data_IF_040469086683
#
_entry.id   IF_040469086683
#
_cell.length_a   1.000
_cell.length_b   1.000
_cell.length_c   1.000
_cell.angle_alpha   90.00
_cell.angle_beta   90.00
_cell.angle_gamma   90.00
#
_symmetry.space_group_name_H-M   'P 1'
#
loop_
_entity.id
_entity.type
_entity.pdbx_description
1 polymer ?
#
# COMPACT_ATOMS: atom_id res chain seq x y z
N UNK A 1 6.48 -7.02 10.94
CA UNK A 1 5.19 -5.73 10.98
C UNK A 1 4.99 -6.02 9.39
N UNK A 2 3.68 -6.82 9.10
CA UNK A 2 2.95 -7.11 7.98
C UNK A 2 2.35 -5.97 7.16
N UNK A 3 1.87 -5.58 5.64
CA UNK A 3 1.57 -4.93 5.33
C UNK A 3 0.38 -5.30 4.58
N UNK A 4 -1.14 -4.56 4.41
CA UNK A 4 -1.38 -4.87 2.67
C UNK A 4 -1.54 -3.63 2.25
N UNK A 5 -2.73 -3.65 0.74
CA UNK A 5 -3.05 -2.57 0.28
C UNK A 5 -4.16 -2.62 0.42
N UNK A 6 -4.28 -1.23 0.89
CA UNK A 6 -6.15 -1.02 0.51
C UNK A 6 -6.44 -0.18 -0.43
N UNK A 7 -7.75 -0.08 -1.15
CA UNK A 7 -7.97 0.39 -2.31
C UNK A 7 -8.94 2.09 -1.73
N UNK A 8 -8.50 3.23 -3.00
CA UNK A 8 -9.02 4.16 -2.75
C UNK A 8 -9.90 4.72 -3.71
N UNK A 9 -11.00 4.84 -3.36
CA UNK A 9 -12.08 4.61 -5.16
C UNK A 9 -12.11 6.58 -5.28
N UNK A 10 -12.27 6.63 -5.97
CA UNK A 10 -12.85 8.02 -6.78
C UNK A 10 -14.40 8.01 -6.46
N UNK A 11 -14.43 9.36 -6.89
CA UNK A 11 -16.03 10.09 -6.81
C UNK A 11 -17.41 9.00 -7.19
N UNK A 12 -17.09 7.92 -8.20
CA UNK A 12 -17.83 6.99 -8.65
C UNK A 12 -17.98 5.78 -7.71
N UNK A 13 -16.91 5.12 -6.57
CA UNK A 13 -17.04 4.49 -5.93
C UNK A 13 -16.53 3.35 -6.38
N UNK A 14 -17.28 2.41 -5.77
CA UNK A 14 -15.86 0.79 -6.56
C UNK A 14 -16.39 0.86 -8.02
N UNK A 15 -17.64 1.03 -8.46
CA UNK A 15 -17.99 1.17 -9.97
C UNK A 15 -17.14 1.99 -11.11
N UNK A 16 -16.24 3.41 -10.55
CA UNK A 16 -15.21 3.77 -11.15
C UNK A 16 -14.19 3.19 -10.92
N UNK A 17 -14.07 2.27 -10.29
CA UNK A 17 -12.38 1.48 -10.14
C UNK A 17 -11.63 1.89 -9.43
N UNK A 18 -10.70 1.25 -8.71
CA UNK A 18 -9.26 1.92 -7.85
C UNK A 18 -8.84 3.45 -8.40
N UNK A 19 -9.05 4.00 -7.92
CA UNK A 19 -7.85 5.10 -7.91
C UNK A 19 -6.57 5.18 -7.77
N UNK A 20 -6.57 4.97 -6.49
CA UNK A 20 -5.24 4.84 -5.71
C UNK A 20 -5.04 3.58 -4.94
N UNK A 21 -3.78 2.68 -4.52
CA UNK A 21 -3.80 1.81 -3.73
C UNK A 21 -2.58 2.41 -2.76
N UNK A 22 -3.22 2.29 -1.36
CA UNK A 22 -2.52 2.63 -0.10
C UNK A 22 -1.79 1.98 0.50
N UNK A 23 -0.86 1.71 1.26
CA UNK A 23 -0.13 0.33 2.23
C UNK A 23 -0.79 0.89 3.36
N UNK A 24 -1.48 -0.14 4.20
CA UNK A 24 -1.44 -0.33 5.59
C UNK A 24 -0.85 -0.91 6.36
N UNK A 25 -0.95 -1.01 7.71
CA UNK A 25 -0.07 -1.93 8.50
C UNK A 25 -1.54 -3.27 8.80
N UNK A 26 -1.45 -4.67 9.03
CA UNK A 26 -2.29 -5.39 8.99
C UNK A 26 -3.12 -4.99 10.71
N UNK A 27 -2.30 -4.73 11.50
CA UNK A 27 -2.98 -4.42 13.05
C UNK A 27 -3.96 -3.19 12.82
N UNK A 28 -3.54 -1.97 11.59
CA UNK A 28 -4.87 -0.98 11.81
C UNK A 28 -4.77 -0.90 10.29
N UNK A 29 -5.59 -1.51 9.65
CA UNK A 29 -6.32 -1.25 7.83
C UNK A 29 -7.05 -0.77 7.61
N UNK A 30 -7.85 0.79 8.85
CA UNK A 30 -8.16 1.71 8.60
C UNK A 30 -7.40 3.61 8.31
N UNK A 31 -6.22 2.96 8.72
CA UNK A 31 -4.87 4.03 8.21
C UNK A 31 -3.90 3.63 7.70
N UNK A 32 -4.15 4.77 6.09
CA UNK A 32 -3.04 4.19 5.11
C UNK A 32 -1.49 4.62 6.37
N UNK A 33 -0.44 4.28 5.64
CA UNK A 33 0.78 5.02 5.96
C UNK A 33 1.28 6.58 5.72
N UNK A 34 0.55 6.76 4.97
CA UNK A 34 0.39 8.81 4.72
C UNK A 34 -0.47 9.34 5.27
N UNK A 35 -0.93 8.65 6.43
CA UNK A 35 -2.29 9.20 7.35
C UNK A 35 -3.86 9.03 6.66
N UNK A 36 -4.24 8.75 5.35
CA UNK A 36 -5.54 8.79 5.36
C UNK A 36 -6.36 7.22 5.44
N UNK A 37 -7.59 8.18 5.99
CA UNK A 37 -8.72 6.80 6.37
C UNK A 37 -9.08 6.14 5.56
N UNK A 38 -9.41 4.73 4.80
CA UNK A 38 -9.87 4.20 4.18
C UNK A 38 -10.91 3.53 4.96
N UNK A 39 -12.05 3.44 3.69
CA UNK A 39 -13.35 2.80 3.85
C UNK A 39 -13.27 1.26 4.37
N UNK A 40 -14.40 1.51 5.29
CA UNK A 40 -14.25 0.08 5.66
C UNK A 40 -14.43 -1.32 4.67
N UNK A 41 -15.15 -1.01 4.03
CA UNK A 41 -15.32 -2.00 2.98
C UNK A 41 -14.80 -1.77 1.53
N UNK A 42 -13.52 -0.95 1.47
CA UNK A 42 -12.20 -1.07 0.66
C UNK A 42 -11.37 -2.19 -0.02
N UNK A 43 -11.94 -2.38 -0.86
CA UNK A 43 -11.03 -3.85 -1.54
C UNK A 43 -9.45 -3.86 -0.78
N UNK A 44 -9.41 -5.18 -0.72
CA UNK A 44 -7.83 -5.20 0.40
C UNK A 44 -7.03 -6.39 -0.74
N UNK A 45 -6.10 -5.85 -0.91
CA UNK A 45 -4.52 -6.80 -1.34
C UNK A 45 -3.50 -6.79 -0.83
N UNK A 46 -2.96 -8.33 -0.91
CA UNK A 46 -1.75 -8.33 -0.46
C UNK A 46 -0.61 -7.73 -0.79
N UNK A 47 0.36 -7.48 0.32
CA UNK A 47 1.71 -6.65 0.23
C UNK A 47 2.14 -6.88 -0.89
N UNK A 48 2.65 -8.51 -1.56
CA UNK A 48 3.16 -8.64 -2.70
C UNK A 48 2.58 -8.13 -4.13
N UNK A 49 1.66 -7.43 -4.49
CA UNK A 49 0.83 -6.90 -5.04
C UNK A 49 1.81 -5.18 -5.15
N UNK A 50 2.23 -4.86 -4.61
CA UNK A 50 2.73 -3.46 -4.38
C UNK A 50 4.07 -3.53 -5.34
N UNK A 51 3.98 -2.52 -6.38
CA UNK A 51 4.52 -2.34 -7.18
C UNK A 51 4.84 -3.58 -8.50
N UNK A 52 3.31 -4.07 -8.72
CA UNK A 52 2.97 -4.88 -9.62
C UNK A 52 2.43 -4.23 -10.83
N UNK A 53 2.44 -3.12 -11.00
CA UNK A 53 1.50 -2.18 -12.33
C UNK A 53 0.42 -1.60 -11.22
N UNK A 54 0.40 -1.93 -10.01
CA UNK A 54 -0.87 -0.90 -9.50
C UNK A 54 -0.55 0.54 -9.37
N UNK A 55 -1.39 1.43 -9.40
CA UNK A 55 -1.13 2.96 -8.93
C UNK A 55 -1.34 3.21 -7.52
N UNK A 56 -0.38 3.09 -6.77
CA UNK A 56 -0.18 2.90 -5.24
C UNK A 56 0.43 4.64 -5.02
N UNK A 57 -0.25 5.03 -3.57
CA UNK A 57 0.45 6.34 -3.25
C UNK A 57 1.91 5.93 -3.32
N UNK A 58 2.29 7.47 -3.62
CA UNK A 58 4.02 7.34 -3.36
C UNK A 58 4.92 7.69 -2.05
N UNK A 59 3.74 8.46 -1.23
CA UNK A 59 4.28 8.31 0.24
C UNK A 59 3.99 7.09 1.27
N UNK A 60 2.99 6.31 0.26
CA UNK A 60 2.61 5.09 1.62
C UNK A 60 4.11 4.06 0.75
N UNK A 61 4.78 4.01 -0.42
CA UNK A 61 5.96 3.35 -1.05
C UNK A 61 6.85 3.78 -0.13
N UNK A 62 7.16 4.89 0.11
CA UNK A 62 8.39 5.60 0.75
C UNK A 62 8.51 5.12 2.13
N UNK A 63 7.42 5.41 2.74
CA UNK A 63 7.08 4.89 4.34
C UNK A 63 7.46 3.39 4.03
N UNK A 64 6.67 2.46 3.75
CA UNK A 64 6.56 1.16 3.56
C UNK A 64 8.14 0.56 3.30
N UNK A 65 9.01 1.35 2.33
CA UNK A 65 10.61 1.00 1.98
C UNK A 65 11.07 1.15 2.88
N UNK A 66 10.96 2.23 4.13
CA UNK A 66 11.55 2.33 5.65
C UNK A 66 11.31 1.03 6.51
N UNK A 67 10.18 0.94 6.61
CA UNK A 67 9.27 -0.35 7.74
C UNK A 67 10.19 -1.65 7.30
N UNK A 68 9.84 -2.06 5.65
CA UNK A 68 10.02 -3.33 5.66
C UNK A 68 11.63 -2.98 5.47
N UNK A 69 12.86 -4.30 5.79
CA UNK A 69 13.79 -4.42 6.06
C UNK A 69 13.94 -4.56 4.35
N UNK A 70 14.79 -3.67 3.80
CA UNK A 70 15.74 -3.78 2.63
C UNK A 70 16.20 -5.11 2.56
N UNK A 71 16.59 -5.78 1.60
CA UNK A 71 17.19 -6.94 1.44
C UNK A 71 18.27 -6.71 1.10
N UNK A 72 19.01 -6.21 2.15
CA UNK A 72 20.56 -6.23 2.55
C UNK A 72 21.33 -7.58 1.87
N UNK A 73 21.39 -7.46 0.84
CA UNK A 73 21.55 -8.79 0.24
C UNK A 73 21.94 -8.65 -1.42
N UNK A 74 21.77 -7.62 -2.02
CA UNK A 74 21.96 -7.95 -3.65
C UNK A 74 23.14 -6.83 -3.99
N UNK A 75 24.33 -6.44 -2.84
CA UNK A 75 25.42 -5.82 -4.18
C UNK A 75 26.05 -6.90 -4.00
N UNK A 76 26.77 -7.44 -5.23
CA UNK A 76 27.59 -8.24 -5.02
C UNK A 76 29.10 -7.75 -5.47
N UNK A 77 29.44 -6.72 -4.88
CA UNK A 77 30.41 -5.81 -5.68
C UNK A 77 30.51 -4.80 -4.02
N UNK A 78 30.93 -5.31 -3.04
CA UNK A 78 31.60 -4.48 -1.84
C UNK A 78 32.85 -5.43 -0.86
#
# INVERSE_FOLDING_TARGET
>A
MTHKLRAEYGPQGAAGGVSTWHVVRDEDPSTALCGRTMADDAETRPEQEWGTGLRCCQQCGSLYMHETPHMQGSHPYS
#
